data_IF_560004362012
#
_entry.id   IF_560004362012
#
_cell.length_a   1.000
_cell.length_b   1.000
_cell.length_c   1.000
_cell.angle_alpha   90.00
_cell.angle_beta   90.00
_cell.angle_gamma   90.00
#
_symmetry.space_group_name_H-M   'P 1'
#
loop_
_entity.id
_entity.type
_entity.pdbx_description
1 polymer ?
#
# COMPACT_ATOMS: atom_id res chain seq x y z
N UNK A 1 11.98 3.47 -13.07
CA UNK A 1 12.30 2.70 -14.31
C UNK A 1 13.68 1.98 -14.23
N UNK A 2 14.85 2.29 -14.28
CA UNK A 2 15.84 1.10 -14.05
C UNK A 2 15.91 0.29 -12.23
N UNK A 3 15.41 1.38 -11.33
CA UNK A 3 15.14 1.09 -9.96
C UNK A 3 14.42 -0.06 -10.05
N UNK A 4 12.82 0.65 -10.46
CA UNK A 4 12.36 -0.94 -10.43
C UNK A 4 12.64 -2.26 -11.27
N UNK A 5 13.20 -1.94 -11.99
CA UNK A 5 14.03 -3.71 -12.67
C UNK A 5 14.96 -4.30 -11.48
N UNK A 6 15.74 -3.41 -11.08
CA UNK A 6 17.21 -3.76 -10.08
C UNK A 6 16.44 -4.66 -8.63
N UNK A 7 15.30 -3.47 -8.48
CA UNK A 7 14.36 -4.39 -7.21
C UNK A 7 13.95 -5.37 -7.49
N UNK A 8 13.20 -5.92 -8.62
CA UNK A 8 13.00 -6.74 -8.91
C UNK A 8 13.88 -8.48 -8.61
N UNK A 9 14.88 -7.76 -9.51
CA UNK A 9 15.90 -8.56 -9.87
C UNK A 9 16.65 -9.17 -8.17
N UNK A 10 16.53 -8.12 -6.89
CA UNK A 10 17.00 -8.18 -6.05
C UNK A 10 15.85 -9.06 -5.18
N UNK A 11 14.59 -9.47 -5.35
CA UNK A 11 13.40 -9.67 -4.86
C UNK A 11 14.04 -10.53 -3.62
N UNK A 12 14.91 -11.86 -3.62
CA UNK A 12 15.48 -12.73 -2.67
C UNK A 12 15.77 -12.07 -1.60
N UNK A 13 16.47 -11.10 -1.78
CA UNK A 13 17.18 -9.98 -0.89
C UNK A 13 16.20 -9.34 -0.39
N UNK A 14 14.81 -8.69 -1.29
CA UNK A 14 14.14 -7.80 -0.43
C UNK A 14 13.51 -8.36 0.01
N UNK A 15 13.04 -10.21 0.01
CA UNK A 15 11.99 -10.72 1.05
C UNK A 15 12.91 -11.12 2.32
N UNK A 16 14.20 -11.44 2.38
CA UNK A 16 14.73 -11.31 3.26
C UNK A 16 14.96 -10.30 4.76
N UNK A 17 14.70 -9.23 3.60
CA UNK A 17 15.38 -8.32 4.64
C UNK A 17 13.95 -8.01 5.37
N UNK A 18 12.89 -8.26 5.23
CA UNK A 18 11.43 -7.50 5.91
C UNK A 18 10.70 -8.84 6.02
N UNK A 19 10.97 -10.16 6.14
CA UNK A 19 10.50 -11.69 6.21
C UNK A 19 10.74 -12.05 7.99
N UNK A 20 9.69 -12.18 8.54
CA UNK A 20 9.86 -13.12 10.09
C UNK A 20 10.15 -13.71 10.20
N UNK A 21 10.01 -14.10 11.22
CA UNK A 21 9.45 -15.81 11.91
C UNK A 21 8.39 -16.42 11.17
N UNK A 22 7.53 -16.07 10.86
CA UNK A 22 6.08 -16.26 10.46
C UNK A 22 6.39 -16.28 8.81
N UNK A 23 7.49 -15.52 8.38
CA UNK A 23 7.78 -15.06 6.59
C UNK A 23 6.94 -13.47 6.32
N UNK A 24 7.09 -13.06 5.23
CA UNK A 24 6.24 -11.31 5.09
C UNK A 24 4.87 -11.68 5.29
N UNK A 25 4.49 -10.28 6.61
CA UNK A 25 3.67 -9.69 6.69
C UNK A 25 3.21 -8.71 5.60
N UNK A 26 1.77 -9.04 5.07
CA UNK A 26 1.43 -7.89 4.38
C UNK A 26 0.61 -7.07 4.30
N UNK A 27 0.01 -5.85 4.10
CA UNK A 27 -1.06 -5.19 3.76
C UNK A 27 -1.29 -5.02 2.47
N UNK A 28 -2.30 -5.25 1.62
CA UNK A 28 -3.01 -5.03 0.39
C UNK A 28 -3.49 -4.11 0.29
N UNK A 29 -3.61 -3.41 -0.63
CA UNK A 29 -4.94 -2.59 -1.36
C UNK A 29 -5.75 -3.32 -2.24
N UNK A 30 -7.25 -2.77 -2.27
CA UNK A 30 -8.22 -4.15 -3.08
C UNK A 30 -7.86 -3.35 -4.50
N UNK A 31 -8.15 -4.34 -5.55
CA UNK A 31 -7.99 -3.90 -7.14
C UNK A 31 -9.00 -2.67 -7.22
N UNK A 32 -10.11 -2.41 -6.76
CA UNK A 32 -10.61 -1.28 -6.63
C UNK A 32 -10.11 -0.11 -5.84
N UNK A 33 -9.57 0.18 -4.76
CA UNK A 33 -8.32 1.09 -4.32
C UNK A 33 -7.10 1.15 -5.14
N UNK A 34 -6.78 0.19 -5.62
CA UNK A 34 -5.70 0.43 -7.13
C UNK A 34 -5.64 1.17 -7.95
N UNK A 35 -7.26 0.72 -8.40
CA UNK A 35 -8.01 1.97 -9.60
C UNK A 35 -8.03 2.83 -9.46
N UNK A 36 -8.51 3.75 -7.98
CA UNK A 36 -8.86 4.81 -7.40
C UNK A 36 -7.32 5.63 -7.39
N UNK A 37 -6.27 4.78 -6.81
CA UNK A 37 -4.96 5.06 -6.84
C UNK A 37 -4.32 5.53 -8.31
N UNK A 38 -4.68 4.39 -9.01
CA UNK A 38 -4.16 4.91 -10.30
C UNK A 38 -5.20 6.07 -11.32
N UNK A 39 -6.43 6.55 -10.80
CA UNK A 39 -7.09 7.21 -11.44
C UNK A 39 -6.22 8.66 -11.00
N UNK A 40 -6.14 8.68 -9.83
CA UNK A 40 -5.48 9.99 -9.11
C UNK A 40 -4.33 10.20 -9.51
N UNK A 41 -3.78 9.39 -10.31
CA UNK A 41 -1.60 9.76 -10.60
C UNK A 41 -1.69 10.67 -11.74
N UNK A 42 -1.24 11.43 -11.30
CA UNK A 42 -0.80 12.68 -12.52
C UNK A 42 0.87 12.26 -12.63
N UNK A 43 1.15 12.77 -13.96
CA UNK A 43 2.08 12.39 -14.22
C UNK A 43 2.75 14.52 -15.39
N UNK A 44 3.46 14.73 -14.61
CA UNK A 44 4.48 16.41 -15.15
C UNK A 44 5.32 15.79 -15.64
N UNK A 45 6.08 16.44 -16.48
CA UNK A 45 7.28 16.45 -17.06
C UNK A 45 8.46 16.40 -16.30
N UNK A 46 8.58 16.08 -14.94
CA UNK A 46 9.64 16.68 -13.93
C UNK A 46 8.77 15.30 -12.61
N UNK A 47 7.85 14.96 -12.39
CA UNK A 47 7.20 14.56 -11.09
C UNK A 47 5.89 13.47 -11.24
N UNK A 48 5.89 12.59 -10.87
CA UNK A 48 4.58 11.76 -10.72
C UNK A 48 3.96 12.01 -9.60
N UNK A 49 2.82 12.21 -9.09
CA UNK A 49 2.16 12.53 -8.16
C UNK A 49 0.73 12.12 -7.69
N UNK A 50 0.10 11.96 -6.76
CA UNK A 50 -1.24 11.92 -6.58
C UNK A 50 -2.08 13.05 -6.64
N UNK A 51 -3.19 13.04 -7.38
CA UNK A 51 -4.10 14.11 -7.05
C UNK A 51 -5.55 13.21 -6.60
N UNK A 52 -5.29 13.37 -5.43
CA UNK A 52 -6.72 12.51 -4.93
C UNK A 52 -7.46 13.39 -4.18
N UNK A 53 -8.87 12.62 -4.61
CA UNK A 53 -9.43 13.82 -3.27
C UNK A 53 -9.54 13.56 -2.13
N UNK A 54 -10.15 14.52 -0.90
CA UNK A 54 -10.18 14.87 0.36
C UNK A 54 -10.44 13.52 0.97
N UNK A 55 -11.18 12.56 0.41
CA UNK A 55 -12.12 11.56 1.29
C UNK A 55 -11.31 10.27 1.01
N UNK A 56 -10.79 10.41 0.42
CA UNK A 56 -9.70 9.13 -0.27
C UNK A 56 -8.22 9.27 0.64
N UNK A 57 -8.06 10.55 0.41
CA UNK A 57 -6.86 10.71 1.36
C UNK A 57 -6.78 10.76 2.62
N UNK A 58 -7.61 11.24 3.26
CA UNK A 58 -8.30 11.21 4.90
C UNK A 58 -8.08 9.34 4.90
N UNK A 59 -9.20 8.71 4.35
CA UNK A 59 -9.14 7.11 4.25
C UNK A 59 -7.79 6.33 4.52
N UNK A 60 -6.98 6.79 3.55
CA UNK A 60 -5.60 6.24 3.28
C UNK A 60 -5.09 6.21 4.29
N UNK A 61 -4.77 8.00 5.30
CA UNK A 61 -4.18 8.16 5.53
C UNK A 61 -4.57 7.15 7.45
N UNK A 62 -5.97 7.11 7.60
CA UNK A 62 -6.71 6.25 8.64
C UNK A 62 -6.05 5.03 8.40
N UNK A 63 -6.36 4.15 7.52
CA UNK A 63 -5.53 3.36 7.19
C UNK A 63 -4.06 2.84 7.69
N UNK A 64 -3.51 3.49 6.97
CA UNK A 64 -1.69 3.79 7.28
C UNK A 64 -1.69 3.74 8.64
N UNK A 65 -2.71 4.34 9.66
CA UNK A 65 -1.77 4.86 10.99
C UNK A 65 -2.49 3.42 11.63
N UNK A 66 -3.66 2.70 11.41
CA UNK A 66 -4.03 1.18 12.09
C UNK A 66 -3.20 0.11 11.49
N UNK A 67 -2.52 -0.09 10.38
CA UNK A 67 -1.99 -0.71 9.99
C UNK A 67 -0.85 -0.65 10.02
N UNK A 68 -0.43 0.13 10.37
CA UNK A 68 1.49 0.28 10.80
C UNK A 68 1.93 1.06 11.51
N UNK A 69 1.89 0.56 12.86
CA UNK A 69 1.89 1.65 14.03
C UNK A 69 3.13 1.36 14.26
N UNK A 70 3.74 2.85 14.88
CA UNK A 70 5.34 3.00 14.92
C UNK A 70 5.98 2.08 15.95
N UNK A 71 5.58 1.34 16.17
CA UNK A 71 6.05 0.30 17.76
C UNK A 71 5.38 -0.78 17.82
N UNK A 72 5.07 -1.30 16.24
CA UNK A 72 4.90 -2.88 15.54
C UNK A 72 5.73 -3.73 16.28
N UNK A 73 5.73 -4.89 16.93
CA UNK A 73 6.68 -5.93 17.57
C UNK A 73 7.18 -6.75 16.03
N UNK A 74 6.31 -6.24 15.36
CA UNK A 74 6.66 -7.26 13.41
C UNK A 74 6.69 -6.15 12.50
N UNK A 75 7.47 -6.36 11.63
CA UNK A 75 7.34 -5.24 10.43
C UNK A 75 6.33 -5.90 9.72
N UNK A 76 5.39 -5.09 9.46
CA UNK A 76 4.19 -5.70 8.42
C UNK A 76 5.38 -4.46 6.94
N UNK A 77 4.63 -4.48 5.73
CA UNK A 77 5.13 -3.93 4.47
C UNK A 77 3.52 -3.80 3.66
N UNK A 78 3.63 -2.62 2.95
CA UNK A 78 2.46 -2.54 2.18
C UNK A 78 2.44 -3.03 1.06
N UNK A 79 2.03 -4.21 0.31
CA UNK A 79 2.28 -4.53 -1.24
C UNK A 79 1.27 -4.24 -2.35
N UNK A 80 1.98 -3.52 -3.12
CA UNK A 80 0.88 -3.15 -4.20
C UNK A 80 1.41 -3.37 -5.25
N UNK A 81 0.30 -3.17 -6.60
CA UNK A 81 0.97 -3.02 -8.08
C UNK A 81 2.13 -2.32 -8.30
N UNK A 82 2.58 -3.34 -9.23
CA UNK A 82 4.29 -2.80 -9.93
C UNK A 82 4.45 -0.96 -10.33
N UNK A 83 2.84 -0.54 -10.57
CA UNK A 83 2.89 0.91 -11.14
C UNK A 83 2.62 1.33 -10.10
N UNK A 84 2.10 1.21 -8.77
CA UNK A 84 1.92 2.13 -7.96
C UNK A 84 2.83 2.15 -6.37
N UNK A 85 3.63 0.88 -6.51
CA UNK A 85 4.96 1.32 -5.91
C UNK A 85 5.82 2.69 -5.67
N UNK A 86 6.37 3.02 -6.67
CA UNK A 86 7.05 4.21 -7.00
C UNK A 86 6.23 5.51 -6.12
N UNK A 87 4.88 5.67 -6.93
CA UNK A 87 4.57 6.79 -6.13
C UNK A 87 3.84 6.59 -5.03
N UNK A 88 3.49 5.61 -4.71
CA UNK A 88 3.35 5.16 -3.62
C UNK A 88 4.52 5.76 -2.12
N UNK A 89 5.42 4.81 -2.81
CA UNK A 89 6.81 5.24 -1.72
C UNK A 89 7.49 6.75 -1.71
N UNK A 90 6.59 7.62 -2.70
CA UNK A 90 7.30 9.20 -2.72
C UNK A 90 5.80 9.47 -1.43
N UNK A 91 4.25 9.57 -2.00
CA UNK A 91 3.56 9.82 -1.17
C UNK A 91 3.65 9.68 0.33
N UNK A 92 4.16 8.15 0.84
CA UNK A 92 4.86 8.25 2.57
C UNK A 92 5.68 8.67 2.62
N UNK A 93 6.31 9.35 1.85
CA UNK A 93 7.74 9.88 2.58
C UNK A 93 7.52 11.06 3.24
N UNK A 94 7.06 11.66 3.56
CA UNK A 94 6.26 12.89 4.26
C UNK A 94 5.72 12.57 5.96
N UNK A 95 4.97 11.70 5.70
CA UNK A 95 4.18 11.22 7.10
C UNK A 95 4.62 9.89 7.43
N UNK A 96 4.61 8.81 6.87
CA UNK A 96 4.77 7.66 6.38
C UNK A 96 6.04 6.66 6.65
N UNK A 97 6.96 7.48 6.27
CA UNK A 97 8.33 7.30 6.01
C UNK A 97 9.51 5.61 6.13
N UNK A 98 8.23 5.01 7.61
CA UNK A 98 8.76 3.80 8.36
C UNK A 98 7.98 2.61 7.50
N UNK A 99 6.86 2.95 6.91
CA UNK A 99 6.04 2.30 5.91
C UNK A 99 6.79 1.62 4.96
N UNK A 100 7.31 0.12 5.01
CA UNK A 100 7.89 0.03 3.36
C UNK A 100 6.74 -0.45 2.35
N UNK A 101 7.39 0.08 1.54
CA UNK A 101 6.24 -0.45 0.14
C UNK A 101 6.96 -1.63 -0.70
N UNK A 102 6.17 -2.59 -1.02
CA UNK A 102 6.88 -3.66 -2.15
C UNK A 102 5.87 -3.57 -3.29
N UNK A 103 6.50 -4.15 -3.90
CA UNK A 103 5.78 -4.57 -5.29
C UNK A 103 5.25 -5.88 -5.05
N UNK A 104 4.13 -6.45 -5.86
CA UNK A 104 3.81 -7.85 -6.04
C UNK A 104 4.97 -8.22 -6.93
N UNK A 105 5.51 -7.74 -7.94
CA UNK A 105 6.33 -8.05 -8.87
C UNK A 105 7.83 -8.54 -7.72
N UNK A 106 8.09 -7.87 -6.61
CA UNK A 106 9.23 -7.97 -5.51
C UNK A 106 9.56 -9.60 -5.29
N UNK A 107 8.27 -9.95 -5.10
CA UNK A 107 7.92 -11.31 -4.39
C UNK A 107 8.12 -12.43 -4.81
N UNK A 108 8.49 -13.56 -5.06
CA UNK A 108 8.43 -14.57 -5.12
C UNK A 108 7.76 -16.05 -5.14
N UNK A 109 7.16 -16.59 -5.96
CA UNK A 109 5.87 -17.13 -6.16
C UNK A 109 5.67 -18.41 -4.65
N UNK A 110 7.26 -19.04 -4.44
CA UNK A 110 7.64 -19.55 -3.31
C UNK A 110 7.61 -18.80 -2.00
N UNK A 111 7.52 -17.62 -2.16
CA UNK A 111 7.59 -17.09 -0.67
C UNK A 111 6.36 -17.18 0.15
N UNK A 112 7.13 -17.43 1.68
CA UNK A 112 5.78 -17.52 2.50
C UNK A 112 5.37 -16.29 2.90
N UNK A 113 4.20 -15.77 2.26
CA UNK A 113 3.16 -14.47 2.97
C UNK A 113 2.18 -14.60 4.00
N UNK A 114 1.87 -13.59 4.57
CA UNK A 114 0.98 -13.63 5.70
C UNK A 114 0.10 -12.46 5.60
N UNK A 115 -0.89 -12.31 5.22
CA UNK A 115 -2.00 -11.26 4.93
C UNK A 115 -2.31 -10.86 6.03
N UNK A 116 -2.12 -9.58 6.58
CA UNK A 116 -2.83 -9.31 7.77
C UNK A 116 -4.33 -7.95 7.57
N UNK A 117 -4.10 -7.51 6.23
CA UNK A 117 -6.11 -7.30 6.36
C UNK A 117 -5.34 -6.53 4.59
N UNK A 118 -7.22 -5.66 4.42
CA UNK A 118 -6.26 -4.76 3.04
C UNK A 118 -7.12 -3.76 3.41
N UNK A 119 -6.57 -2.60 2.18
CA UNK A 119 -7.16 -1.20 2.42
C UNK A 119 -8.06 -0.88 1.19
N UNK A 120 -9.36 -0.92 1.94
CA UNK A 120 -10.33 0.06 0.77
C UNK A 120 -10.72 1.27 0.86
N UNK A 121 -10.47 1.50 0.30
CA UNK A 121 -10.58 3.25 0.17
C UNK A 121 -11.62 3.63 -0.23
N UNK A 122 -12.98 2.78 -0.76
CA UNK A 122 -13.78 3.13 -1.46
C UNK A 122 -15.62 3.33 0.10
N UNK A 123 -14.85 2.90 0.96
CA UNK A 123 -16.16 2.48 2.12
C UNK A 123 -16.76 3.18 2.92
N UNK A 124 -16.84 4.66 2.75
CA UNK A 124 -17.21 5.50 3.31
C UNK A 124 -18.48 5.84 2.51
N UNK A 125 -18.96 5.52 1.22
CA UNK A 125 -20.10 6.27 0.80
C UNK A 125 -21.35 4.56 1.03
N UNK A 126 -21.44 4.25 2.18
CA UNK A 126 -22.41 3.99 2.53
C UNK A 126 -23.23 4.78 3.62
N UNK A 127 -24.66 5.39 2.75
CA UNK A 127 -25.77 6.09 2.99
C UNK A 127 -25.96 5.04 4.31
N UNK A 128 -25.83 5.71 5.75
CA UNK A 128 -26.48 4.99 6.63
C UNK A 128 -27.97 5.27 6.26
N UNK A 129 -29.09 4.40 5.99
CA UNK A 129 -30.42 4.17 5.86
C UNK A 129 -30.73 3.75 7.44
N UNK A 130 -30.78 4.64 7.88
CA UNK A 130 -30.87 4.32 9.38
C UNK A 130 -32.45 4.44 9.46
N UNK A 131 -33.77 3.70 8.75
CA UNK A 131 -34.66 3.77 8.43
C UNK A 131 -35.20 2.47 9.82
N UNK A 132 -35.25 2.90 11.12
CA UNK A 132 -36.18 2.12 11.99
C UNK A 132 -37.28 2.12 11.72
N UNK A 133 -37.83 1.29 10.93
CA UNK A 133 -38.86 1.25 11.17
C UNK A 133 -40.09 1.31 12.43
N UNK A 134 -40.86 2.63 11.91
CA UNK A 134 -41.96 2.51 13.19
C UNK A 134 -43.28 1.33 13.36
#
# INVERSE_FOLDING_TARGET
>A
MLTDYVRIALKSQIYHQYCGADGLQVWLLTPESEGLLRDGLRQTQTETFFALSNDISQMLVQQLHIAFPLRAPEQAVLLVAQDLRSPLCTLLREEFYHVPVLSVAEISNAAKVRVMGRFDLEDDLEPMDNEHAA
#
